data_IF_844138527423
#
_entry.id   IF_844138527423
#
_cell.length_a   1.000
_cell.length_b   1.000
_cell.length_c   1.000
_cell.angle_alpha   90.00
_cell.angle_beta   90.00
_cell.angle_gamma   90.00
#
_symmetry.space_group_name_H-M   'P 1'
#
loop_
_entity.id
_entity.type
_entity.pdbx_description
1 polymer ?
#
# COMPACT_ATOMS: atom_id res chain seq x y z
N UNK A 1 9.56 -5.62 9.60
CA UNK A 1 10.18 -4.46 10.72
C UNK A 1 10.75 -5.51 11.61
N UNK A 2 10.20 -6.54 12.23
CA UNK A 2 11.43 -7.69 13.15
C UNK A 2 12.05 -8.13 13.12
N UNK A 3 13.26 -7.90 11.09
CA UNK A 3 14.05 -8.42 11.37
C UNK A 3 15.06 -7.85 11.78
N UNK A 4 16.26 -8.60 11.72
CA UNK A 4 18.01 -7.49 12.84
C UNK A 4 18.45 -6.66 11.87
N UNK A 5 19.27 -5.83 11.64
CA UNK A 5 20.00 -4.76 11.42
C UNK A 5 20.33 -5.73 10.09
N UNK A 6 21.49 -6.46 10.50
CA UNK A 6 22.08 -7.63 9.56
C UNK A 6 20.75 -8.45 8.44
N UNK A 7 19.91 -9.08 9.05
CA UNK A 7 19.17 -9.43 8.02
C UNK A 7 18.66 -8.47 7.17
N UNK A 8 17.88 -7.40 7.52
CA UNK A 8 17.75 -6.13 6.68
C UNK A 8 18.42 -5.66 5.64
N UNK A 9 20.39 -5.28 5.91
CA UNK A 9 21.24 -5.78 4.75
C UNK A 9 20.75 -6.23 4.09
N UNK A 10 21.68 -7.38 4.70
CA UNK A 10 21.51 -8.41 3.40
C UNK A 10 20.56 -8.75 2.47
N UNK A 11 19.20 -7.96 3.11
CA UNK A 11 17.85 -8.60 1.75
C UNK A 11 17.78 -7.49 1.06
N UNK A 12 18.96 -5.66 0.90
CA UNK A 12 18.85 -4.71 0.83
C UNK A 12 17.57 -3.86 1.07
N UNK A 13 16.78 -4.15 2.51
CA UNK A 13 15.65 -3.71 2.55
C UNK A 13 15.77 -2.80 3.70
N UNK A 14 16.74 -1.86 3.68
CA UNK A 14 17.24 -1.01 4.79
C UNK A 14 18.03 0.03 4.30
N UNK A 15 17.84 1.46 4.42
CA UNK A 15 18.75 2.35 4.29
C UNK A 15 19.11 2.70 5.32
N UNK A 16 19.90 2.85 6.40
CA UNK A 16 20.52 3.57 7.49
C UNK A 16 21.38 4.38 7.96
N UNK A 17 21.68 5.15 9.01
CA UNK A 17 23.11 6.32 9.24
C UNK A 17 22.54 7.13 8.54
N UNK A 18 21.33 7.76 7.71
CA UNK A 18 20.78 8.82 6.88
C UNK A 18 20.80 10.05 7.88
N UNK A 19 21.13 10.75 7.54
CA UNK A 19 21.43 12.72 8.27
C UNK A 19 20.75 13.61 6.75
N UNK A 20 20.13 14.00 8.07
CA UNK A 20 18.76 15.52 7.50
C UNK A 20 19.65 16.28 6.94
N UNK A 21 19.75 16.61 5.74
CA UNK A 21 20.22 18.08 5.11
C UNK A 21 19.63 18.93 4.83
N UNK A 22 18.14 18.50 4.74
CA UNK A 22 16.77 19.75 4.79
C UNK A 22 15.79 19.19 4.91
N UNK A 23 15.11 19.99 5.66
CA UNK A 23 13.82 19.87 7.27
C UNK A 23 12.40 20.35 5.89
N UNK A 24 11.41 20.46 5.19
CA UNK A 24 10.50 20.87 4.57
C UNK A 24 9.08 20.28 5.46
N UNK A 25 9.37 19.48 6.28
CA UNK A 25 8.16 18.42 6.65
C UNK A 25 7.07 19.80 7.37
N UNK A 26 7.00 20.67 7.07
CA UNK A 26 5.96 21.80 7.79
C UNK A 26 5.14 22.56 6.71
N UNK A 27 6.31 22.46 5.51
CA UNK A 27 5.42 22.89 4.09
C UNK A 27 3.77 22.32 3.54
N UNK A 28 2.94 23.17 3.50
CA UNK A 28 2.01 22.82 3.20
C UNK A 28 1.61 22.08 2.11
N UNK A 29 1.72 21.97 1.10
CA UNK A 29 1.50 20.92 -0.36
C UNK A 29 2.56 20.33 -1.00
N UNK A 30 3.99 20.50 -0.13
CA UNK A 30 5.02 19.54 -0.89
C UNK A 30 5.83 19.67 0.46
N UNK A 31 5.68 18.98 1.38
CA UNK A 31 5.93 18.58 2.59
C UNK A 31 7.57 17.26 2.48
N UNK A 32 8.36 17.63 2.19
CA UNK A 32 9.41 16.55 2.35
C UNK A 32 10.64 16.30 3.05
N UNK A 33 11.07 15.98 3.46
CA UNK A 33 12.77 15.53 3.67
C UNK A 33 13.90 15.04 2.86
N UNK A 34 14.67 15.54 2.78
CA UNK A 34 16.07 15.55 2.30
C UNK A 34 17.20 14.82 2.92
N UNK A 35 17.53 13.57 2.86
CA UNK A 35 18.53 12.85 4.00
C UNK A 35 20.14 12.80 2.89
N UNK A 36 21.29 12.76 3.49
CA UNK A 36 22.24 12.08 2.78
C UNK A 36 22.24 10.93 2.96
N UNK A 37 22.91 9.86 2.26
CA UNK A 37 22.99 8.58 2.47
C UNK A 37 24.71 8.32 2.52
N UNK A 38 25.05 7.86 4.05
CA UNK A 38 26.63 7.57 3.47
C UNK A 38 26.69 6.42 2.91
N UNK A 39 28.29 6.44 2.65
CA UNK A 39 29.00 5.53 1.86
C UNK A 39 28.92 4.12 2.58
N UNK A 40 28.60 3.36 1.69
CA UNK A 40 28.36 1.88 2.57
C UNK A 40 29.40 1.11 1.76
N UNK A 41 29.45 -0.19 2.47
CA UNK A 41 30.25 -1.05 1.84
C UNK A 41 30.13 -1.78 0.54
N UNK A 42 31.17 -1.95 -0.48
CA UNK A 42 30.37 -1.96 -1.80
C UNK A 42 29.36 -3.66 -2.03
N UNK A 43 29.40 -4.71 -1.12
CA UNK A 43 28.84 -5.72 -0.61
C UNK A 43 27.02 -4.96 -0.67
N UNK A 44 27.07 -3.92 0.04
CA UNK A 44 25.68 -3.63 0.19
C UNK A 44 24.55 -3.26 -1.26
N UNK A 45 23.86 -3.60 -1.42
CA UNK A 45 23.00 -3.13 -2.50
C UNK A 45 21.82 -2.83 -1.97
N UNK A 46 21.56 -1.35 -1.80
CA UNK A 46 19.76 -1.55 -1.26
C UNK A 46 19.41 -1.14 -2.63
N UNK A 47 17.56 -1.70 -2.52
CA UNK A 47 16.58 -2.30 -3.09
C UNK A 47 15.60 -1.49 -3.05
N UNK A 48 15.94 0.39 -3.21
CA UNK A 48 14.95 1.25 -3.31
C UNK A 48 14.85 1.82 -4.37
N UNK A 49 14.38 2.62 -4.75
CA UNK A 49 13.81 3.22 -6.10
C UNK A 49 12.95 4.15 -6.00
N UNK A 50 12.71 5.17 -6.97
CA UNK A 50 12.06 6.17 -6.92
C UNK A 50 10.74 6.00 -6.88
N UNK A 51 9.49 6.26 -6.00
CA UNK A 51 8.17 5.38 -6.10
C UNK A 51 7.80 4.90 -5.04
N UNK A 52 9.18 4.62 -4.71
CA UNK A 52 8.58 3.42 -3.20
C UNK A 52 7.67 3.98 -2.30
N UNK A 53 7.24 3.20 -1.50
CA UNK A 53 6.54 3.51 -0.58
C UNK A 53 7.50 3.44 0.72
N UNK A 54 7.45 4.27 1.79
CA UNK A 54 8.63 3.86 2.76
C UNK A 54 8.13 4.12 4.18
N UNK A 55 8.53 4.21 5.40
CA UNK A 55 8.56 4.63 6.04
C UNK A 55 10.37 5.04 6.76
N UNK A 56 10.40 6.40 7.52
CA UNK A 56 11.41 7.15 7.98
C UNK A 56 10.95 6.82 9.46
N UNK A 57 11.86 6.96 10.29
CA UNK A 57 11.95 6.85 11.65
C UNK A 57 14.08 6.82 12.13
N UNK A 58 13.37 7.34 13.72
CA UNK A 58 15.17 7.90 13.91
C UNK A 58 15.46 6.63 14.60
N UNK A 59 16.44 6.70 14.38
CA UNK A 59 17.68 5.20 14.77
C UNK A 59 19.21 5.64 14.95
N UNK A 60 19.52 5.84 16.38
CA UNK A 60 21.09 6.27 16.42
C UNK A 60 20.93 5.00 17.90
N UNK A 61 20.73 3.37 17.45
CA UNK A 61 21.05 2.54 18.02
C UNK A 61 20.44 1.05 17.48
N UNK A 62 20.93 -0.12 17.77
CA UNK A 62 21.07 -0.93 17.06
C UNK A 62 19.58 -2.10 17.46
N UNK A 63 19.27 -1.19 18.55
CA UNK A 63 17.56 -1.34 19.36
C UNK A 63 16.72 -0.34 18.74
N UNK A 64 16.94 0.42 17.95
CA UNK A 64 15.60 1.08 17.20
C UNK A 64 15.25 0.58 15.89
N UNK A 65 14.04 0.78 15.68
CA UNK A 65 13.28 -0.47 14.57
C UNK A 65 12.18 0.90 14.50
N UNK A 66 11.77 0.51 13.19
CA UNK A 66 10.07 1.06 12.73
C UNK A 66 9.32 0.68 13.86
N UNK A 67 9.39 -0.97 14.82
CA UNK A 67 8.27 -0.90 15.85
C UNK A 67 7.92 -0.22 16.82
N UNK A 68 9.15 0.40 17.40
CA UNK A 68 9.46 1.37 18.54
C UNK A 68 9.65 2.56 18.39
N UNK A 69 9.79 2.61 17.09
CA UNK A 69 10.23 4.31 17.07
C UNK A 69 8.85 5.16 16.53
N UNK A 70 8.86 6.75 16.16
CA UNK A 70 8.01 7.10 15.37
C UNK A 70 8.35 7.41 14.11
N UNK A 71 7.41 6.72 13.60
CA UNK A 71 7.25 6.54 11.95
C UNK A 71 6.36 7.45 11.02
N UNK A 72 7.23 8.17 10.00
CA UNK A 72 6.60 8.76 9.17
C UNK A 72 6.40 8.40 7.91
N UNK A 73 5.91 7.78 7.38
CA UNK A 73 5.22 7.45 5.86
C UNK A 73 5.52 8.85 4.90
N UNK A 74 5.98 8.17 4.09
CA UNK A 74 6.23 8.77 2.27
C UNK A 74 6.39 8.29 1.25
N UNK A 75 6.78 8.52 0.12
CA UNK A 75 7.52 7.79 -1.34
C UNK A 75 8.63 8.77 -1.23
N UNK A 76 9.60 8.07 -1.83
CA UNK A 76 11.01 8.20 -2.49
C UNK A 76 10.66 9.06 -3.27
N UNK A 77 10.97 10.21 -3.26
CA UNK A 77 10.31 11.06 -4.82
C UNK A 77 12.14 11.89 -5.51
N UNK A 78 13.07 11.41 -4.93
CA UNK A 78 14.10 10.87 -5.33
C UNK A 78 15.33 10.41 -4.84
N UNK A 79 16.37 9.55 -5.89
CA UNK A 79 16.98 8.81 -4.83
C UNK A 79 18.31 8.92 -5.75
N UNK A 80 19.35 8.87 -5.02
CA UNK A 80 20.92 9.05 -6.00
C UNK A 80 21.75 8.01 -4.82
N UNK A 81 23.50 7.66 -5.47
CA UNK A 81 24.10 7.23 -4.44
C UNK A 81 24.11 8.28 -3.11
N UNK A 82 23.86 9.42 -3.23
CA UNK A 82 24.47 10.03 -1.72
C UNK A 82 23.64 11.09 -1.45
N UNK A 83 21.84 10.82 -1.75
CA UNK A 83 21.09 11.62 -1.57
C UNK A 83 19.41 11.10 -1.68
N UNK A 84 18.91 11.20 -0.51
CA UNK A 84 17.33 10.45 -0.30
C UNK A 84 16.12 11.22 0.18
N UNK A 85 15.59 12.03 -1.28
CA UNK A 85 14.45 12.62 -0.86
C UNK A 85 12.95 12.14 -1.02
N UNK A 86 12.24 12.42 0.31
CA UNK A 86 11.33 11.64 0.78
C UNK A 86 9.93 12.76 0.75
N UNK A 87 9.47 12.31 0.15
CA UNK A 87 7.74 13.16 0.45
C UNK A 87 7.11 12.50 1.15
N UNK A 88 6.59 13.08 2.48
CA UNK A 88 5.77 12.85 3.16
C UNK A 88 4.50 12.97 2.82
N UNK A 89 3.45 11.78 3.79
CA UNK A 89 2.27 12.10 3.20
C UNK A 89 1.13 12.51 4.03
N UNK A 90 2.17 13.17 5.23
CA UNK A 90 1.66 14.09 6.16
C UNK A 90 2.64 15.25 6.35
N UNK A 91 1.87 16.34 6.50
CA UNK A 91 2.43 17.47 6.28
C UNK A 91 2.68 17.56 8.15
N UNK A 92 3.77 17.65 8.76
CA UNK A 92 4.20 17.94 10.27
C UNK A 92 4.73 19.26 10.64
N UNK A 93 3.49 19.98 11.76
CA UNK A 93 3.09 20.72 12.16
C UNK A 93 4.55 21.17 12.84
N UNK A 94 5.00 20.29 13.27
CA UNK A 94 6.56 20.67 14.68
C UNK A 94 7.23 19.21 14.00
N UNK A 95 8.09 20.85 13.03
CA UNK A 95 9.60 19.97 12.16
C UNK A 95 10.47 19.83 12.81
N UNK A 96 10.57 20.42 14.53
CA UNK A 96 11.36 19.87 15.32
C UNK A 96 11.43 17.74 15.79
N UNK A 97 10.87 17.78 14.96
CA UNK A 97 10.17 15.67 15.24
C UNK A 97 11.37 15.59 14.66
N UNK A 98 12.29 16.03 13.45
CA UNK A 98 13.24 15.62 12.79
C UNK A 98 14.28 16.47 13.00
N UNK A 99 15.26 16.23 13.38
CA UNK A 99 16.39 16.85 14.87
C UNK A 99 17.35 16.61 13.49
N UNK A 100 18.47 17.19 13.13
CA UNK A 100 19.77 17.34 12.26
C UNK A 100 20.83 16.55 13.01
N UNK A 101 20.74 16.60 14.89
CA UNK A 101 21.81 15.46 15.17
C UNK A 101 21.38 13.78 15.37
N UNK A 102 20.65 13.77 15.14
CA UNK A 102 19.55 12.07 15.35
C UNK A 102 20.32 11.32 13.61
N UNK A 103 20.32 10.34 13.52
CA UNK A 103 20.70 9.18 12.86
C UNK A 103 18.86 8.70 12.53
N UNK A 104 19.12 8.55 10.84
CA UNK A 104 17.49 8.23 10.50
C UNK A 104 17.63 6.97 9.75
N UNK A 105 17.02 6.23 9.47
CA UNK A 105 16.73 4.32 8.59
C UNK A 105 15.53 4.84 8.05
N UNK A 106 15.66 4.22 6.44
CA UNK A 106 14.25 4.34 6.01
C UNK A 106 14.07 2.61 5.51
N UNK A 107 12.94 2.34 5.48
CA UNK A 107 12.61 0.69 4.96
C UNK A 107 11.51 0.80 4.25
N UNK A 108 11.01 -0.26 3.42
CA UNK A 108 9.96 -0.41 2.44
C UNK A 108 8.60 -0.08 3.89
N UNK A 109 8.00 0.22 3.54
CA UNK A 109 6.31 -0.03 4.01
C UNK A 109 5.73 -1.10 3.36
N UNK A 110 4.67 -1.36 4.04
CA UNK A 110 3.82 -2.35 3.70
C UNK A 110 2.64 -1.78 3.07
N UNK A 111 1.94 -1.85 2.33
CA UNK A 111 1.03 -0.96 1.61
C UNK A 111 -0.55 -1.62 2.60
N UNK A 112 -1.00 -0.92 3.74
CA UNK A 112 -1.82 -1.29 4.69
C UNK A 112 -3.41 -0.78 3.60
N UNK A 113 -3.15 0.14 2.59
CA UNK A 113 -4.43 -0.20 1.65
C UNK A 113 -5.23 -1.28 1.58
N UNK A 114 -4.16 -2.63 1.17
CA UNK A 114 -5.17 -3.46 0.74
C UNK A 114 -5.61 -4.13 2.20
N UNK A 115 -4.85 -3.93 3.35
CA UNK A 115 -5.52 -4.86 4.64
C UNK A 115 -6.86 -3.66 5.21
N UNK A 116 -6.32 -2.40 5.07
CA UNK A 116 -7.87 -1.62 5.62
C UNK A 116 -8.90 -1.97 5.00
N UNK A 117 -9.04 -2.56 3.36
CA UNK A 117 -10.14 -2.72 3.05
C UNK A 117 -10.60 -3.96 3.46
N UNK A 118 -9.38 -4.92 3.37
CA UNK A 118 -10.07 -6.51 3.83
C UNK A 118 -10.73 -5.90 4.87
N UNK A 119 -10.44 -5.49 6.56
CA UNK A 119 -11.00 -5.08 7.57
C UNK A 119 -12.03 -4.31 7.76
N UNK A 120 -12.19 -3.69 6.76
CA UNK A 120 -13.10 -2.61 6.47
C UNK A 120 -14.66 -3.31 5.70
N UNK A 121 -14.01 -4.08 4.51
CA UNK A 121 -15.21 -5.11 4.43
C UNK A 121 -15.64 -6.37 5.47
N UNK A 122 -14.84 -7.16 6.55
CA UNK A 122 -15.47 -7.60 7.10
C UNK A 122 -16.03 -6.91 8.35
N UNK A 123 -15.66 -5.46 8.52
CA UNK A 123 -16.57 -4.80 9.59
C UNK A 123 -18.16 -4.75 9.07
N UNK A 124 -18.15 -4.48 7.31
CA UNK A 124 -19.43 -4.35 6.82
C UNK A 124 -20.09 -5.67 6.66
N UNK A 125 -19.44 -6.64 6.90
CA UNK A 125 -19.83 -8.37 6.57
C UNK A 125 -20.33 -8.33 7.86
N UNK A 126 -19.79 -8.19 9.03
CA UNK A 126 -20.77 -8.58 10.17
C UNK A 126 -21.81 -7.39 10.61
N UNK A 127 -22.20 -6.51 10.22
CA UNK A 127 -23.37 -5.53 10.26
C UNK A 127 -23.92 -5.66 9.18
N UNK A 128 -23.98 -6.53 8.23
CA UNK A 128 -24.85 -7.44 7.27
C UNK A 128 -25.72 -7.62 8.01
N UNK A 129 -26.99 -7.84 7.17
CA UNK A 129 -28.13 -8.29 7.64
C UNK A 129 -27.87 -10.05 7.47
N UNK A 130 -28.83 -11.15 7.80
CA UNK A 130 -28.63 -12.46 7.93
C UNK A 130 -28.62 -12.43 6.22
N UNK A 131 -29.49 -12.42 6.00
CA UNK A 131 -29.65 -12.75 4.33
C UNK A 131 -28.67 -12.41 3.26
N UNK A 132 -27.81 -11.16 3.41
CA UNK A 132 -26.64 -10.72 2.68
C UNK A 132 -25.40 -10.86 3.45
N UNK A 133 -25.29 -11.99 4.65
CA UNK A 133 -24.41 -12.52 5.01
C UNK A 133 -24.55 -14.19 4.35
N UNK A 134 -25.65 -14.81 4.11
CA UNK A 134 -25.91 -16.11 3.56
C UNK A 134 -25.33 -16.26 2.26
N UNK A 135 -25.71 -14.63 1.71
CA UNK A 135 -25.80 -14.70 0.16
C UNK A 135 -24.01 -14.53 -0.44
N UNK A 136 -23.26 -13.84 0.49
CA UNK A 136 -21.90 -13.44 0.76
C UNK A 136 -21.26 -14.89 0.61
N UNK A 137 -21.32 -15.99 1.83
CA UNK A 137 -21.20 -16.98 2.12
C UNK A 137 -21.87 -18.28 1.24
N UNK A 138 -22.51 -18.38 0.18
CA UNK A 138 -22.69 -18.97 -0.70
C UNK A 138 -23.86 -20.14 0.03
N UNK A 139 -24.43 -19.68 0.77
CA UNK A 139 -25.55 -20.52 1.75
C UNK A 139 -26.61 -20.28 1.07
N UNK A 140 -27.08 -18.81 0.33
CA UNK A 140 -28.33 -18.90 -1.08
C UNK A 140 -28.14 -18.51 -2.00
N UNK A 141 -28.36 -18.84 -3.13
CA UNK A 141 -27.89 -18.17 -4.92
C UNK A 141 -28.45 -16.92 -4.90
N UNK A 142 -27.37 -15.88 -5.59
CA UNK A 142 -27.92 -15.19 -6.38
C UNK A 142 -29.48 -15.01 -6.93
N UNK A 143 -30.19 -13.75 -6.98
CA UNK A 143 -31.14 -13.49 -7.76
C UNK A 143 -31.08 -13.02 -8.81
N UNK A 144 -31.50 -13.51 -9.98
CA UNK A 144 -31.81 -12.79 -11.05
C UNK A 144 -33.11 -12.25 -11.52
N UNK A 145 -33.27 -11.84 -12.70
CA UNK A 145 -34.38 -11.09 -13.37
C UNK A 145 -34.68 -11.67 -14.47
N UNK A 146 -36.24 -12.53 -14.22
CA UNK A 146 -36.79 -13.58 -15.06
C UNK A 146 -36.75 -12.83 -16.62
N UNK A 147 -37.06 -11.40 -16.33
CA UNK A 147 -37.64 -10.80 -17.60
C UNK A 147 -36.44 -10.83 -18.46
N UNK A 148 -34.93 -11.27 -18.60
CA UNK A 148 -34.22 -11.16 -19.13
C UNK A 148 -34.09 -12.55 -20.10
N UNK A 149 -34.57 -13.74 -19.55
CA UNK A 149 -34.37 -15.23 -19.75
C UNK A 149 -34.48 -15.09 -21.45
N UNK A 150 -35.49 -14.86 -21.91
CA UNK A 150 -36.08 -15.13 -23.61
C UNK A 150 -34.80 -14.35 -24.15
N UNK A 151 -34.20 -12.85 -24.05
CA UNK A 151 -33.05 -12.33 -24.28
C UNK A 151 -31.82 -12.91 -24.42
N UNK A 152 -31.56 -13.85 -23.42
CA UNK A 152 -30.10 -14.44 -22.96
C UNK A 152 -30.31 -16.02 -23.61
N UNK A 153 -31.70 -16.30 -24.20
CA UNK A 153 -31.83 -17.30 -24.64
C UNK A 153 -32.08 -17.47 -26.51
N UNK A 154 -32.21 -16.15 -26.79
CA UNK A 154 -32.26 -15.79 -28.40
C UNK A 154 -30.47 -15.50 -28.53
N UNK A 155 -29.82 -14.97 -27.91
CA UNK A 155 -28.82 -14.11 -28.41
C UNK A 155 -27.38 -15.42 -28.72
N UNK A 156 -27.47 -15.15 -29.84
CA UNK A 156 -26.12 -15.86 -30.47
C UNK A 156 -24.79 -15.29 -30.38
N UNK A 157 -24.24 -14.36 -29.59
CA UNK A 157 -23.41 -14.01 -29.10
C UNK A 157 -22.99 -13.83 -27.48
N UNK A 158 -21.88 -14.42 -27.45
CA UNK A 158 -21.41 -15.11 -25.67
C UNK A 158 -21.30 -13.71 -25.27
N UNK A 159 -20.14 -12.50 -25.53
CA UNK A 159 -20.33 -11.17 -24.95
C UNK A 159 -22.12 -10.56 -24.04
N UNK A 160 -22.80 -10.80 -25.70
CA UNK A 160 -24.47 -9.91 -25.85
C UNK A 160 -24.35 -10.68 -24.11
N UNK A 161 -24.85 -12.23 -24.34
CA UNK A 161 -25.17 -13.62 -23.12
C UNK A 161 -24.62 -13.43 -21.99
N UNK A 162 -23.58 -12.33 -22.11
CA UNK A 162 -22.38 -12.19 -20.24
C UNK A 162 -22.87 -11.08 -19.79
N UNK A 163 -23.25 -10.07 -20.93
CA UNK A 163 -23.82 -8.59 -20.36
C UNK A 163 -25.13 -8.81 -20.18
N UNK A 164 -26.06 -9.55 -20.50
CA UNK A 164 -27.50 -9.83 -20.03
C UNK A 164 -27.69 -10.35 -18.71
N UNK A 165 -26.94 -11.44 -19.02
CA UNK A 165 -26.97 -11.95 -17.24
C UNK A 165 -26.21 -11.10 -16.56
N UNK A 166 -25.37 -10.15 -16.27
CA UNK A 166 -25.00 -9.74 -15.89
C UNK A 166 -25.53 -8.49 -15.19
N UNK A 167 -26.23 -7.83 -16.48
CA UNK A 167 -27.76 -7.03 -16.32
C UNK A 167 -29.06 -7.64 -15.25
N UNK A 168 -29.24 -9.14 -15.67
CA UNK A 168 -30.16 -9.01 -15.21
C UNK A 168 -29.87 -9.59 -13.56
N UNK A 169 -28.88 -9.77 -12.53
CA UNK A 169 -28.76 -10.36 -11.61
C UNK A 169 -28.63 -8.90 -10.82
N UNK A 170 -29.24 -9.30 -9.65
CA UNK A 170 -30.12 -8.06 -8.67
C UNK A 170 -29.27 -8.29 -7.82
N UNK A 171 -28.58 -9.34 -7.59
CA UNK A 171 -27.23 -9.32 -6.07
C UNK A 171 -26.22 -9.06 -6.27
N UNK A 172 -25.20 -10.19 -7.23
CA UNK A 172 -24.27 -9.38 -7.73
C UNK A 172 -24.32 -10.80 -9.25
N UNK A 173 -23.09 -10.57 -9.91
CA UNK A 173 -22.55 -11.46 -10.75
C UNK A 173 -21.13 -11.45 -10.59
N UNK A 174 -20.57 -12.51 -10.93
CA UNK A 174 -19.56 -13.18 -10.82
C UNK A 174 -18.90 -12.92 -12.47
N UNK A 175 -17.45 -12.20 -13.19
CA UNK A 175 -17.34 -12.40 -14.23
C UNK A 175 -15.70 -13.09 -14.17
N UNK A 176 -15.15 -14.31 -14.68
CA UNK A 176 -13.92 -14.69 -14.41
C UNK A 176 -13.41 -14.33 -15.84
N UNK A 177 -12.59 -14.15 -15.99
CA UNK A 177 -12.03 -13.82 -17.43
C UNK A 177 -10.06 -13.99 -17.00
N UNK A 178 -9.31 -14.58 -18.30
CA UNK A 178 -7.87 -14.43 -17.99
C UNK A 178 -7.57 -12.90 -18.40
N UNK A 179 -6.38 -11.90 -18.45
CA UNK A 179 -5.54 -11.15 -18.74
C UNK A 179 -5.81 -11.11 -20.39
N UNK A 180 -6.36 -9.74 -20.59
CA UNK A 180 -6.36 -9.59 -22.03
C UNK A 180 -7.86 -9.79 -22.67
N UNK A 181 -9.10 -10.60 -22.28
CA UNK A 181 -10.54 -11.13 -22.08
C UNK A 181 -11.55 -9.59 -22.48
N UNK A 182 -10.57 -8.41 -22.41
CA UNK A 182 -11.48 -7.48 -22.59
C UNK A 182 -12.47 -7.12 -21.38
N UNK A 183 -12.24 -7.55 -20.61
CA UNK A 183 -13.23 -7.72 -19.24
C UNK A 183 -13.46 -5.92 -18.29
#
# INVERSE_FOLDING_TARGET
WLSTLDEKREAGEILYDLQIMENRASQAHKAYILLSIPQYDEMFLPNFRTGDVVVLYERNNDLDNATNKMVFKGNIEQITDTELRIRLRATQRNASVFSPDSRYAVEHDTMDTTFRSMYLGLSAFLDANTERRELLLGQRPPRFDSSFDEAIALTGDDFERVALKAESARDYFLLVGPPGTGK
#
